data_IF_690082686722
#
_entry.id   IF_690082686722
#
_cell.length_a   1.000
_cell.length_b   1.000
_cell.length_c   1.000
_cell.angle_alpha   90.00
_cell.angle_beta   90.00
_cell.angle_gamma   90.00
#
_symmetry.space_group_name_H-M   'P 1'
#
loop_
_entity.id
_entity.type
_entity.pdbx_description
1 polymer ?
#
# COMPACT_ATOMS: atom_id res chain seq x y z
N UNK A 1 4.38 5.05 -17.77
CA UNK A 1 5.12 6.04 -17.31
C UNK A 1 4.27 7.21 -17.29
N UNK A 2 4.73 7.99 -16.11
CA UNK A 2 4.61 8.73 -14.97
C UNK A 2 3.31 9.60 -15.50
N UNK A 3 1.92 9.71 -14.75
CA UNK A 3 0.81 10.50 -14.89
C UNK A 3 0.92 11.58 -13.70
N UNK A 4 2.20 11.17 -12.88
CA UNK A 4 2.18 12.07 -11.91
C UNK A 4 2.92 13.38 -11.99
N UNK A 5 2.22 14.98 -12.23
CA UNK A 5 2.74 16.04 -12.49
C UNK A 5 3.46 16.93 -10.86
N UNK A 6 2.92 16.35 -10.21
CA UNK A 6 3.03 17.02 -8.89
C UNK A 6 4.48 16.14 -8.44
N UNK A 7 5.12 15.23 -9.17
CA UNK A 7 6.21 14.22 -8.34
C UNK A 7 5.98 13.81 -6.58
N UNK A 8 4.97 14.37 -6.30
CA UNK A 8 4.09 13.46 -5.03
C UNK A 8 4.60 12.06 -4.78
N UNK A 9 4.51 11.28 -5.78
CA UNK A 9 4.96 10.15 -5.44
C UNK A 9 6.19 9.66 -4.67
N UNK A 10 7.10 11.09 -5.40
CA UNK A 10 8.42 10.70 -5.50
C UNK A 10 9.05 11.08 -3.54
N UNK A 11 8.25 11.88 -3.58
CA UNK A 11 7.73 12.09 -1.70
C UNK A 11 7.88 11.28 -1.01
N UNK A 12 7.08 10.27 -1.26
CA UNK A 12 6.24 8.94 -0.02
C UNK A 12 7.33 8.52 0.61
N UNK A 13 8.85 8.32 0.30
CA UNK A 13 9.10 8.47 1.55
C UNK A 13 9.48 9.06 2.63
N UNK A 14 9.39 10.13 2.83
CA UNK A 14 9.43 11.49 3.28
C UNK A 14 7.75 11.81 3.72
N UNK A 15 7.13 11.46 3.29
CA UNK A 15 5.93 11.79 3.86
C UNK A 15 5.18 12.72 4.89
N UNK A 16 5.66 12.84 5.71
CA UNK A 16 5.88 13.01 6.96
C UNK A 16 6.63 14.54 6.92
N UNK A 17 7.15 14.70 6.36
CA UNK A 17 7.94 15.90 6.35
C UNK A 17 7.35 16.71 4.71
N UNK A 18 6.78 15.87 4.17
CA UNK A 18 5.89 16.73 2.86
C UNK A 18 4.71 17.66 3.13
N UNK A 19 4.90 19.26 2.08
CA UNK A 19 3.90 19.52 2.62
C UNK A 19 2.85 18.99 0.98
N UNK A 20 2.91 17.94 0.42
CA UNK A 20 2.12 17.65 -0.67
C UNK A 20 1.41 16.39 0.31
N UNK A 21 1.00 16.21 1.11
CA UNK A 21 0.08 15.01 1.79
C UNK A 21 -0.54 15.91 2.84
N UNK A 22 -1.88 15.78 2.98
CA UNK A 22 -3.11 16.33 3.88
C UNK A 22 -2.43 15.80 5.51
N UNK A 23 -2.71 16.18 6.57
CA UNK A 23 -2.98 15.41 7.62
C UNK A 23 -3.44 13.70 7.90
N UNK A 24 -4.85 13.91 6.97
CA UNK A 24 -5.36 12.59 7.07
C UNK A 24 -4.53 11.60 6.43
N UNK A 25 -3.78 12.26 5.00
CA UNK A 25 -3.35 11.38 4.55
C UNK A 25 -2.25 10.91 4.93
N UNK A 26 -1.15 11.86 5.95
CA UNK A 26 -0.36 10.79 6.57
C UNK A 26 -0.20 10.49 7.72
N UNK A 27 -1.56 10.31 8.50
CA UNK A 27 -2.00 9.10 9.22
C UNK A 27 -2.24 7.97 8.34
N UNK A 28 -2.50 8.06 7.36
CA UNK A 28 -3.19 7.15 6.99
C UNK A 28 -1.90 5.96 6.47
N UNK A 29 -1.00 6.64 5.60
CA UNK A 29 0.50 6.11 4.91
C UNK A 29 1.20 5.57 6.43
N UNK A 30 0.83 6.31 7.55
CA UNK A 30 1.95 5.97 8.68
C UNK A 30 1.22 4.44 9.26
N UNK A 31 0.20 4.52 9.21
CA UNK A 31 -0.88 3.41 9.60
C UNK A 31 -0.45 2.24 8.60
N UNK A 32 -0.53 2.32 7.42
CA UNK A 32 0.25 1.43 6.33
C UNK A 32 1.59 0.94 6.50
N UNK A 33 2.67 1.93 6.91
CA UNK A 33 4.11 1.69 6.86
C UNK A 33 4.21 0.56 8.47
N UNK A 34 3.31 0.96 9.16
CA UNK A 34 2.93 -0.14 10.85
C UNK A 34 2.74 -1.61 9.98
N UNK A 35 1.20 -1.76 9.43
CA UNK A 35 1.31 -2.91 8.88
C UNK A 35 2.13 -3.72 7.98
N UNK A 36 2.79 -2.69 7.52
CA UNK A 36 4.03 -3.37 6.13
C UNK A 36 5.28 -3.61 6.96
N UNK A 37 5.98 -2.81 8.32
CA UNK A 37 7.02 -3.06 8.89
C UNK A 37 7.26 -2.79 10.25
N UNK A 38 6.85 -2.90 10.97
CA UNK A 38 6.82 -2.79 12.08
C UNK A 38 5.24 -2.68 13.06
N UNK A 39 4.43 -3.58 13.36
CA UNK A 39 3.20 -3.61 14.30
C UNK A 39 3.44 -3.16 15.04
N UNK A 40 4.96 -2.97 15.88
CA UNK A 40 5.05 -2.42 17.78
C UNK A 40 4.54 -0.98 17.54
N UNK A 41 4.48 -0.32 16.13
CA UNK A 41 4.14 1.23 15.91
C UNK A 41 2.97 1.49 16.12
N UNK A 42 2.13 0.64 15.88
CA UNK A 42 0.50 0.37 16.51
C UNK A 42 0.19 0.91 17.73
N UNK A 43 0.84 2.18 18.19
CA UNK A 43 0.88 2.81 19.27
C UNK A 43 -1.27 3.17 19.88
N UNK A 44 -1.15 4.07 20.72
CA UNK A 44 -1.79 4.58 21.53
C UNK A 44 -1.95 6.28 20.98
N UNK A 45 -1.21 6.82 20.72
CA UNK A 45 -1.00 7.74 19.39
C UNK A 45 -1.10 7.64 18.04
N UNK A 46 -0.91 6.37 17.51
CA UNK A 46 -1.35 6.18 15.96
C UNK A 46 -3.06 6.16 15.98
N UNK A 47 -3.74 4.99 17.02
CA UNK A 47 -4.74 4.99 17.42
C UNK A 47 -5.64 5.96 17.28
N UNK A 48 -5.41 7.10 18.30
CA UNK A 48 -6.03 8.23 18.93
C UNK A 48 -6.16 9.02 17.29
N UNK A 49 -5.32 9.34 16.34
CA UNK A 49 -5.16 9.82 15.40
C UNK A 49 -5.88 9.37 14.22
N UNK A 50 -5.64 8.04 14.14
CA UNK A 50 -6.81 7.29 13.31
C UNK A 50 -8.40 7.17 13.43
N UNK A 51 -8.78 7.51 14.34
CA UNK A 51 -10.03 7.48 15.05
C UNK A 51 -9.98 8.92 15.05
N UNK A 52 -9.14 9.94 15.29
CA UNK A 52 -9.72 11.48 14.96
C UNK A 52 -9.94 11.49 13.02
N UNK A 53 -9.44 11.13 12.54
CA UNK A 53 -9.40 12.00 11.34
C UNK A 53 -10.55 10.86 10.22
N UNK A 54 -10.64 9.26 10.92
CA UNK A 54 -10.69 8.60 10.13
C UNK A 54 -12.26 7.75 11.45
N UNK A 55 -13.08 7.49 10.08
CA UNK A 55 -14.45 6.42 10.72
C UNK A 55 -14.02 5.03 11.24
N UNK A 56 -14.51 4.03 11.96
CA UNK A 56 -14.09 2.74 12.09
C UNK A 56 -13.59 1.48 10.56
N UNK A 57 -15.16 2.36 10.06
CA UNK A 57 -15.34 1.31 8.32
C UNK A 57 -13.81 1.64 7.88
N UNK A 58 -13.93 2.89 7.87
CA UNK A 58 -12.16 3.43 7.18
C UNK A 58 -11.07 2.92 7.46
N UNK A 59 -10.89 2.97 8.78
CA UNK A 59 -9.33 2.48 9.58
C UNK A 59 -9.72 0.80 8.85
N UNK A 60 -10.83 0.02 9.25
CA UNK A 60 -10.88 -1.49 8.33
C UNK A 60 -10.75 -1.43 7.28
N UNK A 61 -10.93 -0.74 6.08
CA UNK A 61 -10.19 -0.86 5.12
C UNK A 61 -9.42 -0.67 4.93
N UNK A 62 -8.57 0.42 5.14
CA UNK A 62 -7.23 0.99 5.18
C UNK A 62 -6.28 -0.34 5.64
N UNK A 63 -6.54 -1.03 6.57
CA UNK A 63 -5.95 -2.44 7.47
C UNK A 63 -5.87 -3.22 6.80
N UNK A 64 -7.21 -4.00 5.90
CA UNK A 64 -7.30 -4.83 5.34
C UNK A 64 -6.81 -4.67 4.17
N UNK A 65 -7.06 -3.84 3.12
CA UNK A 65 -6.45 -3.72 1.77
C UNK A 65 -4.62 -3.75 2.16
N UNK A 66 -4.23 -3.19 2.79
CA UNK A 66 -2.32 -2.95 3.24
C UNK A 66 -2.04 -4.32 4.08
N UNK A 67 -2.61 -4.65 4.50
CA UNK A 67 -2.22 -6.47 5.09
C UNK A 67 -2.73 -7.39 4.14
N UNK A 68 -3.86 -7.32 3.34
CA UNK A 68 -4.05 -8.04 2.20
C UNK A 68 -3.30 -8.12 1.59
N UNK A 69 -2.73 -6.83 0.74
CA UNK A 69 -1.92 -6.95 -0.90
C UNK A 69 -0.77 -6.88 -0.32
N UNK A 70 0.16 -6.34 1.03
CA UNK A 70 1.49 -7.10 1.37
C UNK A 70 1.70 -8.27 1.35
N UNK A 71 0.67 -9.10 1.87
CA UNK A 71 0.96 -10.88 2.29
C UNK A 71 0.61 -11.39 0.51
N UNK A 72 0.16 -10.78 -0.57
CA UNK A 72 -0.15 -11.40 -1.56
C UNK A 72 1.38 -11.16 -2.15
N UNK A 73 1.97 -9.35 -2.43
CA UNK A 73 2.89 -9.80 -2.82
C UNK A 73 3.78 -10.51 -2.21
N UNK A 74 4.14 -10.72 -0.97
CA UNK A 74 5.18 -11.42 -0.65
C UNK A 74 5.28 -13.06 -0.95
N UNK A 75 3.94 -13.29 -1.09
CA UNK A 75 4.06 -14.84 -1.41
C UNK A 75 4.21 -14.64 -2.89
N UNK A 76 4.02 -13.71 -3.71
CA UNK A 76 4.01 -13.88 -5.40
C UNK A 76 5.59 -13.92 -5.31
N UNK A 77 6.74 -13.03 -4.64
CA UNK A 77 8.24 -13.27 -4.36
C UNK A 77 8.76 -14.22 -4.17
N UNK A 78 8.18 -15.21 -3.39
CA UNK A 78 8.43 -16.58 -3.24
C UNK A 78 8.58 -17.55 -4.54
N UNK A 79 7.39 -17.38 -5.65
CA UNK A 79 7.50 -17.78 -6.76
C UNK A 79 8.20 -17.38 -7.75
N UNK A 80 8.62 -16.56 -7.77
CA UNK A 80 9.81 -15.31 -8.53
C UNK A 80 9.22 -15.34 -9.64
N UNK A 81 7.63 -14.69 -9.95
CA UNK A 81 6.71 -14.51 -11.03
C UNK A 81 6.82 -13.26 -11.24
N UNK A 82 7.45 -12.85 -12.62
CA UNK A 82 7.66 -11.49 -13.43
C UNK A 82 6.24 -11.26 -13.63
N UNK A 83 5.46 -9.75 -13.76
CA UNK A 83 4.25 -9.11 -14.45
C UNK A 83 4.31 -9.78 -15.55
N UNK A 84 3.27 -9.55 -15.96
CA UNK A 84 2.96 -10.52 -17.16
C UNK A 84 3.18 -11.93 -18.01
N UNK A 85 3.95 -12.89 -17.11
CA UNK A 85 4.47 -13.82 -17.38
C UNK A 85 3.25 -14.90 -17.70
N UNK A 86 1.71 -14.93 -17.09
CA UNK A 86 0.82 -15.22 -16.71
C UNK A 86 -0.39 -14.92 -17.81
N UNK A 87 0.12 -13.57 -18.52
CA UNK A 87 -0.72 -13.15 -19.44
C UNK A 87 -0.16 -14.10 -20.90
N UNK A 88 0.95 -14.06 -20.97
CA UNK A 88 1.64 -14.78 -22.34
C UNK A 88 2.03 -16.07 -22.05
N UNK A 89 1.90 -16.68 -20.99
CA UNK A 89 1.25 -17.86 -21.17
C UNK A 89 -0.01 -18.43 -21.82
N UNK A 90 -0.93 -17.41 -20.92
CA UNK A 90 -2.42 -17.86 -21.42
C UNK A 90 -2.65 -17.61 -23.26
N UNK A 91 -1.69 -16.37 -23.70
CA UNK A 91 -1.92 -16.45 -24.81
C UNK A 91 -0.93 -17.33 -25.97
N UNK A 92 -0.15 -17.76 -25.42
CA UNK A 92 0.43 -19.03 -25.87
C UNK A 92 -0.32 -20.24 -26.37
N UNK A 93 -0.92 -20.25 -25.24
CA UNK A 93 -1.77 -21.80 -24.85
C UNK A 93 -3.12 -21.61 -25.69
N UNK A 94 -3.56 -20.20 -26.02
CA UNK A 94 -4.13 -20.13 -26.92
C UNK A 94 -4.30 -20.28 -28.56
N UNK A 95 -2.67 -20.39 -28.56
CA UNK A 95 -2.30 -20.01 -30.06
C UNK A 95 -2.26 -21.72 -30.27
N UNK A 96 -1.73 -22.25 -29.58
CA UNK A 96 -1.45 -24.08 -29.84
C UNK A 96 -2.69 -24.76 -29.62
N UNK A 97 -4.31 -24.36 -29.63
CA UNK A 97 -5.44 -24.85 -29.73
C UNK A 97 -6.17 -24.61 -31.02
#
# INVERSE_FOLDING_TARGET
MNKDKSHRLNQLQKYNDSDLFTLREKIALRYTDTILWNPDLADDELWKDLHNEFTEPEIVEIGYWAGFTSGGQRWLHTLHCKQGELAAHIEERKKNK
#
